data_IF_026220404053
#
_entry.id   IF_026220404053
#
_cell.length_a   1.000
_cell.length_b   1.000
_cell.length_c   1.000
_cell.angle_alpha   90.00
_cell.angle_beta   90.00
_cell.angle_gamma   90.00
#
_symmetry.space_group_name_H-M   'P 1'
#
loop_
_entity.id
_entity.type
_entity.pdbx_description
1 polymer ?
#
# COMPACT_ATOMS: atom_id res chain seq x y z
N UNK A 1 -7.47 7.63 -13.51
CA UNK A 1 -6.62 7.02 -13.15
C UNK A 1 -7.18 5.88 -12.52
N UNK A 2 -6.55 5.01 -12.80
CA UNK A 2 -6.78 2.76 -12.27
C UNK A 2 -6.15 2.83 -10.81
N UNK A 3 -6.88 2.17 -10.18
CA UNK A 3 -6.50 1.91 -8.65
C UNK A 3 -7.18 0.36 -8.15
N UNK A 4 -6.36 -0.57 -7.77
CA UNK A 4 -6.78 -1.53 -7.02
C UNK A 4 -6.67 -1.16 -5.83
N UNK A 5 -7.80 -1.45 -5.10
CA UNK A 5 -8.37 -1.44 -3.66
C UNK A 5 -7.54 -1.70 -2.79
N UNK A 6 -6.69 -2.63 -2.58
CA UNK A 6 -6.09 -3.30 -0.90
C UNK A 6 -4.52 -3.08 -1.91
N UNK A 7 -4.08 -2.70 -2.73
CA UNK A 7 -2.26 -3.11 -3.05
C UNK A 7 -1.26 -1.93 -2.41
N UNK A 8 -1.74 -0.99 -1.51
CA UNK A 8 -1.02 -0.18 -1.11
C UNK A 8 -1.12 -0.14 0.37
N UNK A 9 -2.49 -0.48 1.09
CA UNK A 9 -2.46 -1.70 2.59
C UNK A 9 -1.29 -2.77 2.32
N UNK A 10 -1.56 -3.42 1.39
CA UNK A 10 -0.16 -5.20 1.75
C UNK A 10 0.75 -4.39 1.47
N UNK A 11 1.30 -3.60 0.66
CA UNK A 11 2.94 -2.67 0.21
C UNK A 11 3.09 -2.57 1.66
N UNK A 12 2.21 -1.70 2.69
CA UNK A 12 2.44 -1.16 3.93
C UNK A 12 2.55 -2.31 4.98
N UNK A 13 2.01 -3.30 4.63
CA UNK A 13 1.72 -4.24 5.73
C UNK A 13 3.44 -5.25 5.60
N UNK A 14 3.62 -5.52 4.01
CA UNK A 14 4.39 -6.26 3.72
C UNK A 14 5.96 -4.88 4.20
N UNK A 15 5.77 -4.30 3.87
CA UNK A 15 7.12 -2.99 4.47
C UNK A 15 7.37 -3.13 5.71
N UNK A 16 6.32 -3.35 6.53
CA UNK A 16 6.91 -3.53 8.04
C UNK A 16 7.49 -5.10 8.58
N UNK A 17 6.06 -6.01 7.70
CA UNK A 17 6.82 -7.35 8.16
C UNK A 17 8.18 -7.61 7.82
N UNK A 18 8.80 -7.16 6.73
CA UNK A 18 10.07 -7.36 6.13
C UNK A 18 11.62 -6.34 6.82
N UNK A 19 10.69 -5.45 7.02
CA UNK A 19 11.78 -4.29 7.69
C UNK A 19 12.87 -4.96 9.14
N UNK A 20 12.26 -5.29 9.79
CA UNK A 20 12.91 -5.94 10.41
C UNK A 20 13.83 -6.87 10.83
N UNK A 21 13.33 -8.36 10.06
CA UNK A 21 14.28 -9.18 9.87
C UNK A 21 15.67 -8.94 9.16
N UNK A 22 15.00 -7.71 7.65
CA UNK A 22 15.76 -6.84 7.15
C UNK A 22 17.00 -6.04 8.13
N UNK A 23 16.78 -5.57 8.79
CA UNK A 23 17.79 -4.46 9.73
C UNK A 23 18.82 -5.40 10.59
N UNK A 24 17.97 -6.17 11.06
CA UNK A 24 18.73 -7.66 12.47
C UNK A 24 19.78 -8.18 11.35
N UNK A 25 19.66 -8.80 10.49
CA UNK A 25 20.55 -8.97 9.41
C UNK A 25 21.51 -8.06 8.79
N UNK A 26 20.91 -6.78 8.39
CA UNK A 26 22.23 -6.41 7.98
C UNK A 26 23.16 -5.75 9.50
N UNK A 27 22.48 -5.52 10.55
CA UNK A 27 23.71 -5.51 11.44
C UNK A 27 24.23 -6.36 11.98
N UNK A 28 23.73 -7.58 11.81
CA UNK A 28 24.39 -9.26 11.98
C UNK A 28 25.43 -9.33 11.39
N UNK A 29 25.19 -8.96 10.22
CA UNK A 29 26.41 -9.17 9.17
C UNK A 29 27.78 -7.83 9.05
N UNK A 30 27.64 -7.32 9.63
CA UNK A 30 28.04 -5.95 9.71
C UNK A 30 29.05 -6.05 11.31
N UNK A 31 28.01 -6.40 11.94
CA UNK A 31 29.07 -7.38 13.50
C UNK A 31 29.86 -8.24 13.18
N UNK A 32 29.57 -9.02 12.48
CA UNK A 32 30.54 -10.18 11.98
C UNK A 32 31.82 -10.01 11.24
N UNK A 33 31.30 -9.08 10.28
CA UNK A 33 32.62 -8.33 9.25
C UNK A 33 33.48 -7.76 10.23
N UNK A 34 33.08 -6.84 11.30
CA UNK A 34 34.15 -5.70 12.15
C UNK A 34 34.61 -6.68 13.07
N UNK A 35 33.60 -7.25 14.02
CA UNK A 35 34.40 -8.30 15.18
C UNK A 35 35.03 -9.18 14.82
N UNK A 36 34.24 -10.58 14.02
CA UNK A 36 34.88 -11.57 14.46
C UNK A 36 35.41 -11.65 12.35
N UNK A 37 36.15 -10.89 11.80
CA UNK A 37 36.51 -10.78 10.18
C UNK A 37 36.17 -11.94 9.52
N UNK A 38 34.91 -12.71 9.81
CA UNK A 38 34.36 -13.62 9.25
C UNK A 38 33.20 -13.31 8.68
N UNK A 39 33.08 -14.03 7.21
CA UNK A 39 31.86 -13.83 6.24
C UNK A 39 30.71 -14.41 7.01
N UNK A 40 29.70 -14.01 7.61
CA UNK A 40 28.74 -15.07 7.40
C UNK A 40 27.70 -15.15 6.32
N UNK A 41 27.60 -15.96 5.82
CA UNK A 41 26.50 -16.49 4.56
C UNK A 41 25.33 -16.63 4.99
N UNK A 42 24.53 -17.29 6.10
CA UNK A 42 23.37 -17.26 6.44
C UNK A 42 22.90 -15.27 6.71
N UNK A 43 23.62 -14.57 7.23
CA UNK A 43 22.86 -13.67 7.28
C UNK A 43 23.01 -12.60 5.76
N UNK A 44 23.84 -13.18 5.12
CA UNK A 44 23.68 -12.49 3.53
C UNK A 44 22.96 -13.24 2.84
N UNK A 45 22.12 -14.44 2.90
CA UNK A 45 21.13 -15.16 2.64
C UNK A 45 19.90 -14.73 2.57
N UNK A 46 19.35 -14.21 4.03
CA UNK A 46 18.71 -13.51 4.37
C UNK A 46 18.44 -12.18 4.42
N UNK A 47 19.48 -11.10 3.69
CA UNK A 47 19.32 -9.96 3.52
C UNK A 47 19.06 -10.20 1.59
N UNK A 48 19.44 -11.21 0.74
CA UNK A 48 18.97 -11.33 -0.44
C UNK A 48 17.71 -11.68 -0.12
N UNK A 49 17.26 -12.74 0.57
CA UNK A 49 15.86 -13.10 0.33
C UNK A 49 14.70 -11.99 0.49
N UNK A 50 14.92 -11.35 1.43
CA UNK A 50 14.36 -10.37 1.91
C UNK A 50 14.27 -9.11 0.58
N UNK A 51 15.43 -8.79 -0.10
CA UNK A 51 15.16 -8.05 -1.17
C UNK A 51 14.49 -8.76 -2.38
N UNK A 52 14.50 -9.89 -2.50
CA UNK A 52 13.42 -10.58 -3.66
C UNK A 52 12.11 -10.81 -3.02
N UNK A 53 12.15 -11.00 -1.89
CA UNK A 53 10.54 -11.34 -1.65
C UNK A 53 9.63 -9.61 -2.23
N UNK A 54 10.51 -8.52 -2.50
CA UNK A 54 9.83 -7.49 -2.60
C UNK A 54 9.24 -7.30 -4.35
N UNK A 55 10.21 -7.94 -4.79
CA UNK A 55 9.27 -8.03 -6.18
C UNK A 55 8.27 -8.97 -6.77
N UNK A 56 8.58 -10.28 -6.12
CA UNK A 56 7.61 -11.18 -5.92
C UNK A 56 6.15 -10.98 -5.57
N UNK A 57 5.96 -10.05 -4.62
CA UNK A 57 4.92 -9.38 -3.56
C UNK A 57 4.13 -8.57 -4.86
N UNK A 58 5.05 -7.73 -5.36
CA UNK A 58 4.28 -6.86 -6.14
C UNK A 58 3.71 -7.72 -7.59
N UNK A 59 4.44 -9.03 -7.91
CA UNK A 59 4.05 -9.75 -8.81
C UNK A 59 2.91 -9.92 -8.71
N UNK A 60 2.77 -10.64 -7.50
CA UNK A 60 1.33 -11.18 -6.41
C UNK A 60 0.26 -10.47 -6.58
N UNK A 61 0.42 -9.44 -6.41
CA UNK A 61 -0.66 -8.25 -6.05
C UNK A 61 -1.22 -8.04 -7.23
N UNK A 62 0.18 -7.92 -8.06
CA UNK A 62 -0.74 -7.73 -10.03
C UNK A 62 -1.48 -8.54 -10.54
N UNK A 63 -1.25 -10.09 -10.18
CA UNK A 63 -1.79 -11.11 -10.95
C UNK A 63 -3.26 -10.89 -9.82
N UNK A 64 -2.88 -10.82 -8.73
CA UNK A 64 -4.41 -11.38 -8.12
C UNK A 64 -5.71 -9.94 -8.05
N UNK A 65 -5.25 -9.03 -8.14
CA UNK A 65 -5.76 -7.40 -8.48
C UNK A 65 -6.48 -7.83 -10.26
N UNK A 66 -5.56 -8.38 -10.91
CA UNK A 66 -5.56 -8.40 -12.29
C UNK A 66 -7.45 -9.54 -12.73
N UNK A 67 -6.86 -10.59 -12.40
CA UNK A 67 -8.00 -12.07 -11.72
C UNK A 67 -9.40 -11.22 -11.36
N UNK A 68 -9.12 -10.65 -9.88
CA UNK A 68 -10.17 -9.98 -9.21
C UNK A 68 -10.93 -8.97 -9.86
N UNK A 69 -10.45 -8.19 -11.15
CA UNK A 69 -11.06 -6.85 -11.28
C UNK A 69 -11.31 -5.97 -10.30
N UNK A 70 -10.48 -5.93 -9.02
CA UNK A 70 -10.54 -5.47 -7.69
C UNK A 70 -9.95 -3.71 -7.75
N UNK A 71 -10.09 -3.15 -9.43
CA UNK A 71 -10.20 -1.96 -9.86
C UNK A 71 -11.13 -1.01 -9.75
N UNK A 72 -10.64 0.69 -9.10
CA UNK A 72 -11.49 1.26 -9.55
C UNK A 72 -10.74 2.38 -10.49
N UNK A 73 -11.20 2.44 -11.23
CA UNK A 73 -11.05 4.05 -12.04
C UNK A 73 -11.80 4.94 -11.69
N UNK A 74 -11.06 6.07 -11.68
CA UNK A 74 -11.16 7.61 -11.77
C UNK A 74 -10.94 7.87 -12.91
N UNK A 75 -12.65 9.00 -13.04
CA UNK A 75 -12.19 9.47 -14.72
C UNK A 75 -13.15 11.24 -13.63
N UNK A 76 -13.12 12.34 -15.11
CA UNK A 76 -13.34 12.92 -14.40
C UNK A 76 -15.12 13.07 -14.19
N UNK A 77 -15.86 13.06 -13.03
CA UNK A 77 -17.05 13.12 -12.68
C UNK A 77 -17.41 11.81 -12.59
N UNK A 78 -16.82 10.58 -12.96
CA UNK A 78 -16.79 9.04 -13.02
C UNK A 78 -16.13 8.26 -12.31
N UNK A 79 -16.87 7.40 -11.75
CA UNK A 79 -16.24 6.16 -10.92
C UNK A 79 -16.62 5.07 -11.52
N UNK A 80 -15.35 4.23 -11.81
CA UNK A 80 -16.57 2.87 -12.80
C UNK A 80 -15.71 1.77 -11.94
N UNK A 81 -16.67 0.63 -11.13
CA UNK A 81 -15.78 0.02 -10.75
C UNK A 81 -17.11 -1.45 -10.95
N UNK A 82 -16.28 -2.66 -11.28
CA UNK A 82 -16.83 -4.21 -12.14
C UNK A 82 -17.67 -4.15 -12.78
N UNK A 83 -17.74 -2.46 -14.35
CA UNK A 83 -18.29 -2.69 -14.85
C UNK A 83 -19.54 -1.31 -14.38
N UNK A 84 -19.74 -1.25 -13.29
CA UNK A 84 -20.83 -0.12 -12.76
C UNK A 84 -20.23 1.43 -12.20
N UNK A 85 -20.79 2.15 -13.70
CA UNK A 85 -20.40 3.59 -13.52
C UNK A 85 -21.73 4.45 -12.45
N UNK A 86 -20.61 5.04 -11.65
CA UNK A 86 -21.16 5.58 -10.91
C UNK A 86 -20.81 7.42 -11.09
N UNK A 87 -21.61 8.54 -11.01
CA UNK A 87 -21.35 9.55 -11.20
C UNK A 87 -21.07 10.36 -10.13
N UNK A 88 -20.40 11.25 -9.48
CA UNK A 88 -19.85 11.32 -8.16
C UNK A 88 -18.79 12.25 -7.92
N UNK A 89 -18.65 13.35 -7.62
CA UNK A 89 -17.83 15.03 -7.88
C UNK A 89 -17.14 14.95 -6.32
N UNK A 90 -17.60 14.07 -5.82
CA UNK A 90 -16.83 14.00 -3.95
C UNK A 90 -16.87 12.17 -3.63
N UNK A 91 -15.94 12.76 -2.55
CA UNK A 91 -15.56 11.18 -2.14
C UNK A 91 -15.25 10.94 -0.45
N UNK A 92 -15.49 10.47 0.08
CA UNK A 92 -15.34 10.49 1.58
C UNK A 92 -13.65 10.27 1.98
N UNK A 93 -12.93 10.70 2.97
CA UNK A 93 -11.90 9.98 3.07
C UNK A 93 -11.23 10.20 4.75
N UNK A 94 -11.21 9.25 5.10
CA UNK A 94 -10.82 8.60 6.65
C UNK A 94 -9.28 8.30 6.56
N UNK A 95 -8.94 8.78 7.81
CA UNK A 95 -7.53 7.90 7.68
C UNK A 95 -7.99 7.09 8.78
N UNK A 96 -6.72 5.87 8.69
CA UNK A 96 -7.01 4.22 8.87
C UNK A 96 -5.19 4.53 9.77
N UNK A 97 -5.48 4.43 11.14
CA UNK A 97 -3.93 4.62 11.81
C UNK A 97 -3.54 3.48 12.31
N UNK A 98 -2.61 3.05 11.80
CA UNK A 98 -1.54 2.01 12.06
C UNK A 98 -0.70 1.80 13.20
N UNK A 99 -0.65 1.37 14.09
CA UNK A 99 0.27 1.29 15.12
C UNK A 99 1.05 0.52 15.25
N UNK A 100 2.67 1.04 14.74
CA UNK A 100 3.78 0.24 14.58
C UNK A 100 4.31 0.17 15.84
N UNK A 101 4.18 0.29 16.98
CA UNK A 101 5.13 0.65 17.93
C UNK A 101 4.49 0.71 19.33
N UNK A 102 5.47 -0.30 20.25
CA UNK A 102 4.98 0.13 21.43
C UNK A 102 5.43 1.76 22.10
N UNK A 103 5.60 2.51 21.37
CA UNK A 103 6.63 3.92 21.01
C UNK A 103 5.86 4.76 20.64
N UNK A 104 4.63 4.73 19.84
CA UNK A 104 4.04 5.22 19.35
C UNK A 104 3.88 5.99 18.02
N UNK A 105 5.14 5.51 17.36
CA UNK A 105 4.35 5.75 15.56
C UNK A 105 3.06 5.28 15.60
N UNK A 106 2.48 6.35 15.15
CA UNK A 106 1.38 5.61 14.18
C UNK A 106 1.33 6.35 12.78
N UNK A 107 1.50 5.01 11.64
CA UNK A 107 1.05 6.01 10.39
C UNK A 107 -0.28 6.30 9.69
N UNK A 108 -0.87 6.86 9.53
CA UNK A 108 -1.63 7.14 8.79
C UNK A 108 -1.96 6.68 7.33
N UNK A 109 -2.75 5.88 6.82
CA UNK A 109 -3.53 5.43 5.94
C UNK A 109 -4.76 5.89 5.03
N UNK A 110 -4.31 6.77 4.03
CA UNK A 110 -5.56 7.21 4.16
C UNK A 110 -6.44 6.53 3.17
N UNK A 111 -7.50 6.24 3.76
CA UNK A 111 -8.92 5.11 3.33
C UNK A 111 -9.81 5.88 2.20
N UNK A 112 -10.43 6.26 1.40
CA UNK A 112 -11.07 6.38 0.42
C UNK A 112 -12.57 5.86 0.31
N UNK A 113 -13.69 6.14 1.10
CA UNK A 113 -14.92 5.77 0.86
C UNK A 113 -15.80 6.70 -0.20
N UNK A 114 -16.39 5.47 -1.06
CA UNK A 114 -17.21 6.09 -2.49
C UNK A 114 -18.25 5.44 -1.91
N UNK A 115 -18.99 6.27 -2.03
CA UNK A 115 -20.69 5.68 -1.44
C UNK A 115 -21.94 6.52 -2.84
N UNK A 116 -21.97 5.79 -4.09
CA UNK A 116 -22.44 6.25 -4.78
C UNK A 116 -24.07 6.15 -4.73
N UNK A 117 -24.54 6.14 -5.96
CA UNK A 117 -26.36 6.51 -6.40
C UNK A 117 -26.46 4.95 -6.55
N UNK A 118 -25.67 4.47 -7.33
CA UNK A 118 -26.20 2.83 -7.62
C UNK A 118 -26.08 2.15 -6.47
N UNK A 119 -26.53 2.36 -4.68
CA UNK A 119 -25.46 1.36 -3.79
C UNK A 119 -24.52 0.59 -4.36
N UNK A 120 -23.25 1.56 -4.59
CA UNK A 120 -21.58 1.17 -4.73
C UNK A 120 -21.12 1.75 -3.47
N UNK A 121 -20.48 0.74 -2.46
CA UNK A 121 -20.11 1.14 -1.78
C UNK A 121 -18.72 0.66 -1.51
N UNK A 122 -17.63 1.28 -2.48
CA UNK A 122 -16.47 1.07 -1.82
C UNK A 122 -15.49 1.51 -1.50
N UNK A 123 -14.43 1.02 -0.91
CA UNK A 123 -13.35 1.39 -0.14
C UNK A 123 -11.96 0.93 -0.54
N UNK A 124 -10.93 2.15 -1.13
CA UNK A 124 -9.37 1.96 -1.33
C UNK A 124 -8.78 2.86 -0.28
N UNK A 125 -7.25 2.39 -0.60
CA UNK A 125 -6.42 3.02 0.18
C UNK A 125 -5.63 3.54 -0.91
N UNK A 126 -5.11 4.93 -1.04
CA UNK A 126 -4.57 5.86 -1.65
C UNK A 126 -3.74 6.18 -0.85
N UNK A 127 -2.55 6.14 -1.63
CA UNK A 127 -1.12 7.20 -1.49
C UNK A 127 -1.35 8.76 -1.40
N UNK A 128 -0.69 9.33 -1.14
CA UNK A 128 -0.77 10.95 -1.06
C UNK A 128 -0.36 11.32 -2.02
N UNK A 129 0.21 10.72 -3.06
CA UNK A 129 0.49 11.07 -4.27
C UNK A 129 -0.98 10.83 -5.54
N UNK A 130 -1.67 10.22 -5.49
CA UNK A 130 -2.99 9.56 -5.62
C UNK A 130 -4.04 10.64 -5.14
N UNK A 131 -4.16 10.75 -3.82
CA UNK A 131 -4.92 12.05 -3.68
C UNK A 131 -4.55 13.34 -4.15
N UNK A 132 -3.14 13.77 -4.40
CA UNK A 132 -3.47 14.80 -5.24
C UNK A 132 -3.58 15.23 -6.75
N UNK A 133 -3.74 13.72 -7.55
CA UNK A 133 -3.92 13.63 -8.57
C UNK A 133 -5.79 13.38 -9.07
N UNK A 134 -6.27 13.13 -7.23
CA UNK A 134 -7.88 13.40 -7.71
C UNK A 134 -8.28 14.57 -7.52
N UNK A 135 -7.35 15.76 -6.33
CA UNK A 135 -7.96 16.80 -6.53
C UNK A 135 -7.91 17.28 -7.90
N UNK A 136 -6.59 17.28 -8.46
CA UNK A 136 -6.33 17.49 -10.18
C UNK A 136 -7.37 17.14 -11.00
N UNK A 137 -8.13 16.13 -10.72
CA UNK A 137 -9.53 15.62 -11.52
C UNK A 137 -10.65 16.10 -10.83
N UNK A 138 -10.66 17.49 -10.14
CA UNK A 138 -11.93 18.10 -9.63
C UNK A 138 -12.70 17.35 -8.91
N UNK A 139 -12.00 16.26 -8.38
CA UNK A 139 -12.64 15.64 -7.78
C UNK A 139 -12.68 16.13 -5.48
N UNK A 140 -13.92 16.97 -5.50
CA UNK A 140 -14.00 17.06 -4.04
C UNK A 140 -13.82 15.85 -2.78
N UNK A 141 -12.76 16.08 -2.01
CA UNK A 141 -12.69 15.12 -1.22
C UNK A 141 -12.66 15.45 0.59
N UNK A 142 -13.75 15.19 1.03
CA UNK A 142 -14.41 15.01 2.34
C UNK A 142 -13.66 14.51 3.25
N UNK A 143 -13.20 14.86 4.01
CA UNK A 143 -12.87 13.71 5.68
C UNK A 143 -13.85 13.91 6.52
N UNK A 144 -14.36 12.65 6.99
CA UNK A 144 -15.51 11.70 7.59
C UNK A 144 -14.53 11.92 9.01
#
# INVERSE_FOLDING_TARGET
MRRYLYSNLLRIIACLLLMWPFIFSVVYFLCSLLINKTLNIASLVLIVSCLLVWPFLELVIFILNKKANNSILFEEGKLIYKKKTTYSNYVSMKYFKLYISILEPSMEIPKLHINGNNNLSVTCYLSKKDIKKLKKMNFEIREI
#
